data_IF_801616462414
#
_entry.id   IF_801616462414
#
_cell.length_a   1.000
_cell.length_b   1.000
_cell.length_c   1.000
_cell.angle_alpha   90.00
_cell.angle_beta   90.00
_cell.angle_gamma   90.00
#
_symmetry.space_group_name_H-M   'P 1'
#
loop_
_entity.id
_entity.type
_entity.pdbx_description
1 polymer ?
#
# COMPACT_ATOMS: atom_id res chain seq x y z
N UNK A 1 -9.24 7.17 7.17
CA UNK A 1 -8.49 5.29 7.80
C UNK A 1 -7.14 5.60 6.83
N UNK A 2 -6.10 5.74 7.94
CA UNK A 2 -4.74 5.45 7.29
C UNK A 2 -4.27 4.03 7.09
N UNK A 3 -4.83 2.70 7.47
CA UNK A 3 -4.44 1.76 7.21
C UNK A 3 -6.15 1.50 6.62
N UNK A 4 -5.94 0.13 5.84
CA UNK A 4 -7.70 -1.11 5.61
C UNK A 4 -7.64 -1.55 7.07
N UNK A 5 -8.94 -2.57 6.93
CA UNK A 5 -9.18 -3.04 8.43
C UNK A 5 -8.16 -4.16 8.76
N UNK A 6 -7.52 -4.73 8.02
CA UNK A 6 -6.44 -5.53 8.14
C UNK A 6 -5.52 -4.86 8.86
N UNK A 7 -5.00 -3.47 8.77
CA UNK A 7 -3.99 -2.75 9.38
C UNK A 7 -2.85 -2.56 8.19
N UNK A 8 -3.36 -3.31 6.93
CA UNK A 8 -2.25 -2.83 5.59
C UNK A 8 -2.09 -1.10 5.26
N UNK A 9 -1.35 -0.72 5.39
CA UNK A 9 -0.92 0.99 4.75
C UNK A 9 -1.86 1.01 3.45
N UNK A 10 -2.65 2.08 3.61
CA UNK A 10 -3.81 2.31 2.77
C UNK A 10 -2.68 2.96 1.26
N UNK A 11 -3.85 2.93 0.03
CA UNK A 11 -3.72 3.34 -1.49
C UNK A 11 -3.06 4.89 -1.14
N UNK A 12 -1.82 5.03 -1.51
CA UNK A 12 -1.13 6.30 -2.38
C UNK A 12 -1.21 6.13 -3.97
N UNK A 13 -2.55 6.34 -4.11
CA UNK A 13 -2.91 7.01 -5.92
C UNK A 13 -2.50 8.15 -5.92
N UNK A 14 -0.72 8.79 -6.19
CA UNK A 14 -0.21 9.97 -6.55
C UNK A 14 -1.32 10.14 -7.55
N UNK A 15 -1.85 11.70 -7.99
CA UNK A 15 -2.46 11.63 -9.71
C UNK A 15 -1.47 11.73 -9.90
N UNK A 16 -1.66 11.86 -11.99
CA UNK A 16 -0.63 11.51 -12.32
C UNK A 16 0.25 13.02 -12.62
N UNK A 17 -0.33 13.69 -12.41
CA UNK A 17 0.26 15.36 -12.47
C UNK A 17 0.94 15.58 -11.51
N UNK A 18 0.95 14.95 -10.22
CA UNK A 18 1.65 14.71 -8.97
C UNK A 18 2.89 13.58 -8.95
N UNK A 19 2.84 12.78 -9.53
CA UNK A 19 4.13 11.51 -9.92
C UNK A 19 5.42 12.05 -10.12
N UNK A 20 6.32 11.49 -9.16
CA UNK A 20 7.80 11.78 -9.67
C UNK A 20 8.24 12.80 -8.93
N UNK A 21 7.42 13.20 -8.12
CA UNK A 21 7.93 14.78 -6.98
C UNK A 21 7.94 14.16 -6.00
N UNK A 22 8.18 13.10 -5.63
CA UNK A 22 8.13 12.18 -4.20
C UNK A 22 7.40 12.22 -3.28
N UNK A 23 6.21 12.66 -3.64
CA UNK A 23 5.11 12.91 -2.32
C UNK A 23 4.84 11.11 -1.99
N UNK A 24 4.68 10.53 -2.64
CA UNK A 24 4.41 9.18 -2.32
C UNK A 24 5.61 8.09 -1.58
N UNK A 25 6.97 8.87 -0.90
CA UNK A 25 8.12 8.69 -0.78
C UNK A 25 7.96 9.31 0.76
N UNK A 26 7.39 10.47 0.76
CA UNK A 26 7.38 10.96 1.96
C UNK A 26 6.12 10.83 2.75
N UNK A 27 5.49 10.32 2.03
CA UNK A 27 4.08 10.51 3.41
C UNK A 27 3.81 8.25 3.08
N UNK A 28 4.67 7.73 2.85
CA UNK A 28 4.96 6.24 3.22
C UNK A 28 5.98 6.79 4.76
N UNK A 29 6.87 7.01 4.16
CA UNK A 29 7.28 7.41 5.62
C UNK A 29 6.75 7.99 7.08
N UNK A 30 6.05 8.76 6.71
CA UNK A 30 5.61 9.54 7.82
C UNK A 30 4.34 8.73 8.38
N UNK A 31 3.82 7.91 7.60
CA UNK A 31 3.15 6.93 7.81
C UNK A 31 3.48 5.72 8.95
N UNK A 32 4.84 5.31 8.13
CA UNK A 32 5.53 3.79 8.89
C UNK A 32 5.91 4.50 10.22
N UNK A 33 6.26 5.67 10.44
CA UNK A 33 6.97 6.49 11.45
C UNK A 33 5.70 6.61 12.57
N UNK A 34 4.04 7.29 11.92
CA UNK A 34 3.47 6.71 12.84
C UNK A 34 3.12 5.21 13.56
N UNK A 35 2.68 4.43 12.58
CA UNK A 35 2.21 3.17 13.16
C UNK A 35 3.44 2.55 13.81
N UNK A 36 4.68 2.76 14.16
CA UNK A 36 5.83 2.56 14.67
C UNK A 36 5.65 3.16 15.98
N UNK A 37 5.39 3.95 16.26
CA UNK A 37 4.95 5.11 17.38
C UNK A 37 3.96 4.47 18.60
N UNK A 38 3.32 4.07 17.61
CA UNK A 38 1.66 3.15 17.85
C UNK A 38 1.94 1.60 18.44
N UNK A 39 3.34 1.35 18.38
CA UNK A 39 3.61 -0.23 18.31
C UNK A 39 3.33 -1.42 17.41
N UNK A 40 2.77 -0.88 16.03
CA UNK A 40 2.20 -1.64 15.24
C UNK A 40 3.57 -1.82 14.01
N UNK A 41 3.38 -3.14 13.00
CA UNK A 41 4.71 -3.16 12.10
C UNK A 41 3.88 -2.46 10.64
N UNK A 42 4.33 -1.84 10.34
CA UNK A 42 4.10 -1.24 8.92
C UNK A 42 4.02 -2.06 7.82
N UNK A 43 3.27 -2.82 7.02
CA UNK A 43 3.09 -3.41 5.90
C UNK A 43 1.82 -2.64 4.92
N UNK A 44 1.94 -3.54 3.35
CA UNK A 44 1.43 -3.10 2.29
C UNK A 44 1.21 -4.12 1.55
N UNK A 45 -0.10 -3.84 0.91
CA UNK A 45 -0.45 -4.92 -0.18
C UNK A 45 0.12 -4.10 -1.67
N UNK A 46 0.56 -4.67 -1.82
CA UNK A 46 1.07 -3.93 -3.92
C UNK A 46 0.74 -5.42 -4.59
N UNK A 47 -0.17 -4.31 -6.01
CA UNK A 47 -0.51 -5.67 -6.76
C UNK A 47 0.83 -6.21 -7.68
N UNK A 48 0.48 -7.07 -8.41
CA UNK A 48 2.76 -7.70 -8.98
C UNK A 48 2.73 -6.59 -10.09
N UNK A 49 1.78 -6.42 -10.75
CA UNK A 49 2.08 -5.75 -12.10
C UNK A 49 1.98 -4.16 -12.18
N UNK A 50 2.54 -3.34 -10.71
CA UNK A 50 2.76 -1.98 -10.36
C UNK A 50 4.08 -1.85 -9.70
N UNK A 51 4.59 -2.02 -10.57
CA UNK A 51 6.79 -1.89 -10.53
C UNK A 51 6.98 -0.88 -10.00
N UNK A 52 6.09 0.42 -10.43
CA UNK A 52 6.01 1.85 -9.27
C UNK A 52 6.34 1.61 -8.40
N UNK A 53 5.33 1.22 -7.42
CA UNK A 53 5.17 0.82 -5.69
C UNK A 53 5.89 0.11 -5.21
N UNK A 54 6.23 -1.40 -6.05
CA UNK A 54 6.98 -2.28 -6.20
C UNK A 54 8.73 -2.07 -6.05
N UNK A 55 8.81 -0.85 -6.57
CA UNK A 55 10.40 -0.44 -6.61
C UNK A 55 10.24 0.84 -5.47
N UNK A 56 9.00 1.07 -5.36
CA UNK A 56 9.53 2.55 -4.21
C UNK A 56 9.42 1.93 -3.38
N UNK A 57 8.70 0.73 -2.39
CA UNK A 57 8.48 -0.01 -0.99
C UNK A 57 10.09 -0.57 -0.99
N UNK A 58 10.52 -1.25 -2.24
CA UNK A 58 11.63 -1.72 -1.87
C UNK A 58 12.65 -0.75 -1.24
N UNK A 59 13.23 0.42 -2.10
CA UNK A 59 13.72 1.74 -1.70
C UNK A 59 13.38 2.43 -0.32
N UNK A 60 12.07 2.18 0.46
CA UNK A 60 11.85 2.74 1.74
C UNK A 60 12.18 1.48 3.03
N UNK A 61 12.38 0.34 2.31
CA UNK A 61 12.98 -0.72 3.30
C UNK A 61 12.15 -2.00 3.60
N UNK A 62 11.11 -1.69 2.83
CA UNK A 62 9.76 -3.28 2.45
C UNK A 62 10.75 -4.43 2.29
N UNK A 63 10.34 -5.36 2.72
CA UNK A 63 10.87 -6.69 2.42
C UNK A 63 9.93 -7.36 1.68
N UNK A 64 9.65 -8.00 0.51
CA UNK A 64 8.52 -8.94 -0.09
C UNK A 64 8.34 -10.28 1.31
N UNK A 65 7.25 -10.58 1.73
CA UNK A 65 7.06 -11.44 2.43
C UNK A 65 6.09 -12.46 2.06
N UNK A 66 4.92 -12.26 1.56
CA UNK A 66 3.95 -13.58 1.26
C UNK A 66 3.31 -12.98 -0.08
N UNK A 67 2.65 -13.78 -0.92
CA UNK A 67 1.60 -13.03 -2.45
C UNK A 67 0.06 -13.45 -1.29
N UNK A 68 -0.75 -12.66 -2.07
CA UNK A 68 -2.12 -12.61 -1.46
C UNK A 68 -3.23 -12.43 -2.22
N UNK A 69 -3.69 -13.54 -2.40
CA UNK A 69 -4.94 -13.53 -4.06
C UNK A 69 -6.39 -12.47 -3.03
N UNK A 70 -7.03 -11.78 -3.58
CA UNK A 70 -7.78 -10.89 -3.37
C UNK A 70 -9.23 -11.64 -4.33
N UNK A 71 -9.68 -11.93 -3.59
CA UNK A 71 -11.02 -12.56 -4.64
C UNK A 71 -12.37 -11.51 -4.38
N UNK A 72 -12.88 -11.28 -5.98
CA UNK A 72 -13.93 -10.51 -5.57
C UNK A 72 -15.20 -11.42 -6.20
N UNK A 73 -16.11 -11.66 -5.01
CA UNK A 73 -17.18 -12.12 -5.42
C UNK A 73 -18.47 -11.18 -6.22
N UNK A 74 -18.69 -12.10 -7.52
CA UNK A 74 -19.85 -11.21 -8.21
C UNK A 74 -20.84 -11.93 -7.71
N UNK A 75 -21.84 -11.20 -7.26
CA UNK A 75 -23.16 -11.99 -7.08
C UNK A 75 -23.91 -11.87 -8.82
N UNK A 76 -24.20 -13.09 -9.40
CA UNK A 76 -25.41 -12.58 -10.36
C UNK A 76 -26.21 -12.60 -9.74
N UNK A 77 -27.51 -11.46 -9.84
CA UNK A 77 -28.76 -11.82 -9.68
C UNK A 77 -29.66 -12.59 -10.67
N UNK A 78 -30.31 -13.82 -9.87
CA UNK A 78 -30.76 -14.16 -11.16
C UNK A 78 -32.57 -13.96 -11.52
N UNK A 79 -32.03 -13.05 -12.57
CA UNK A 79 -33.18 -12.50 -13.00
C UNK A 79 -34.32 -13.95 -13.38
#
# INVERSE_FOLDING_TARGET
MLTHDDGAMGFFHVLPEHCWKGYAWELSIAMMKKLREQGEIPFVHIQEDNQGSMSLSRKIGFVKERLIQWVKINLEEKG
#
